data_IF_592938476864
#
_entry.id   IF_592938476864
#
_cell.length_a   1.000
_cell.length_b   1.000
_cell.length_c   1.000
_cell.angle_alpha   90.00
_cell.angle_beta   90.00
_cell.angle_gamma   90.00
#
_symmetry.space_group_name_H-M   'P 1'
#
loop_
_entity.id
_entity.type
_entity.pdbx_description
1 polymer ?
#
# COMPACT_ATOMS: atom_id res chain seq x y z
N UNK A 1 40.69 39.45 45.41
CA UNK A 1 41.20 38.74 43.62
C UNK A 1 39.65 38.05 43.88
N UNK A 2 39.06 38.29 42.43
CA UNK A 2 37.57 38.16 42.92
C UNK A 2 37.16 36.66 41.77
N UNK A 3 36.68 35.53 42.37
CA UNK A 3 35.91 34.95 41.81
C UNK A 3 35.23 34.95 40.54
N UNK A 4 35.09 34.55 39.49
CA UNK A 4 34.46 34.65 38.21
C UNK A 4 33.33 33.42 38.13
N UNK A 5 32.09 33.57 38.22
CA UNK A 5 31.36 32.46 38.23
C UNK A 5 31.14 32.59 36.46
N UNK A 6 31.28 31.19 36.09
CA UNK A 6 30.74 31.37 34.61
C UNK A 6 29.30 31.12 35.19
N UNK A 7 28.11 31.60 34.95
CA UNK A 7 26.79 31.44 34.29
C UNK A 7 26.48 30.47 32.95
N UNK A 8 26.17 29.72 33.29
CA UNK A 8 26.20 28.55 32.06
C UNK A 8 24.29 29.12 31.65
N UNK A 9 23.89 29.13 30.39
CA UNK A 9 22.71 29.13 30.16
C UNK A 9 21.87 27.96 30.12
N UNK A 10 21.11 27.94 30.98
CA UNK A 10 19.66 26.59 30.83
C UNK A 10 19.45 27.02 29.24
N UNK A 11 19.98 26.32 28.25
CA UNK A 11 19.33 25.85 26.98
C UNK A 11 18.11 24.98 27.49
N UNK A 12 16.76 25.53 27.60
CA UNK A 12 15.45 25.33 27.34
C UNK A 12 15.09 24.35 25.74
N UNK A 13 15.53 22.74 25.93
CA UNK A 13 15.17 22.47 24.34
C UNK A 13 13.38 22.07 24.74
N UNK A 14 12.79 23.19 24.27
CA UNK A 14 11.70 23.06 24.55
C UNK A 14 11.16 21.75 22.61
N UNK A 15 10.89 20.59 23.09
CA UNK A 15 10.59 19.38 22.06
C UNK A 15 9.17 19.63 21.66
N UNK A 16 8.70 20.58 20.83
CA UNK A 16 7.46 20.71 20.19
C UNK A 16 7.23 19.29 19.73
N UNK A 17 6.61 18.19 20.77
CA UNK A 17 6.15 17.04 20.05
C UNK A 17 4.83 17.54 18.57
N UNK A 18 5.74 17.25 17.73
CA UNK A 18 5.05 17.32 16.33
C UNK A 18 3.92 16.25 16.50
N UNK A 19 2.07 17.08 16.05
CA UNK A 19 1.55 16.10 16.66
C UNK A 19 1.43 15.14 15.02
N UNK A 20 1.32 13.66 15.11
CA UNK A 20 1.10 12.86 14.54
C UNK A 20 -0.48 13.01 13.70
N UNK A 21 -0.22 13.85 12.63
CA UNK A 21 -1.28 14.39 11.71
C UNK A 21 -1.34 12.83 11.28
N UNK A 22 -2.28 12.23 11.67
CA UNK A 22 -2.95 10.96 10.91
C UNK A 22 -4.29 11.79 10.00
N UNK A 23 -3.12 12.01 8.96
CA UNK A 23 -4.56 12.66 7.79
C UNK A 23 -5.30 10.87 7.06
N UNK A 24 -7.00 11.15 7.34
CA UNK A 24 -7.33 10.36 6.60
C UNK A 24 -6.87 9.86 5.04
N UNK A 25 -6.23 9.48 5.11
CA UNK A 25 -5.56 8.68 3.83
C UNK A 25 -6.68 8.60 2.72
N UNK A 26 -6.48 8.58 1.27
CA UNK A 26 -7.90 8.74 0.39
C UNK A 26 -8.30 7.03 0.13
N UNK A 27 -9.48 6.93 0.91
CA UNK A 27 -10.43 5.82 0.79
C UNK A 27 -10.90 5.59 -1.01
N UNK A 28 -10.07 5.26 -1.74
CA UNK A 28 -10.12 5.11 -3.13
C UNK A 28 -9.59 4.29 -3.83
N UNK A 29 -9.09 3.00 -3.32
CA UNK A 29 -8.88 1.35 -4.06
C UNK A 29 -9.99 1.41 -4.88
N UNK A 30 -9.18 1.21 -6.44
CA UNK A 30 -10.28 0.50 -7.22
C UNK A 30 -11.15 -0.56 -6.95
N UNK A 31 -11.88 -0.22 -6.85
CA UNK A 31 -13.26 -1.52 -6.87
C UNK A 31 -13.76 -1.65 -8.47
N UNK A 32 -13.20 -3.42 -8.56
CA UNK A 32 -13.84 -3.60 -9.28
C UNK A 32 -15.75 -3.56 -9.00
N UNK A 33 -16.50 -3.35 -10.34
CA UNK A 33 -17.57 -2.92 -9.71
C UNK A 33 -18.28 -4.49 -9.59
N UNK A 34 -18.68 -4.93 -8.33
CA UNK A 34 -19.53 -6.30 -8.08
C UNK A 34 -19.55 -6.44 -6.39
N UNK A 35 -20.29 -6.14 -6.31
CA UNK A 35 -21.20 -6.33 -4.64
C UNK A 35 -20.64 -5.50 -3.27
N UNK A 36 -20.57 -4.32 -3.48
CA UNK A 36 -20.45 -3.52 -2.00
C UNK A 36 -21.78 -3.26 -1.06
N UNK A 37 -22.59 -4.73 -1.10
CA UNK A 37 -23.35 -5.03 -0.02
C UNK A 37 -23.39 -5.90 1.38
N UNK A 38 -22.66 -5.79 2.13
CA UNK A 38 -22.19 -6.52 3.52
C UNK A 38 -21.76 -5.68 4.08
N UNK A 39 -21.75 -4.52 5.48
CA UNK A 39 -21.46 -3.69 5.10
C UNK A 39 -20.86 -3.93 7.00
N UNK A 40 -20.68 -4.46 7.67
CA UNK A 40 -20.29 -4.67 9.41
C UNK A 40 -19.30 -6.13 9.09
N UNK A 41 -18.80 -6.83 8.39
CA UNK A 41 -17.57 -7.39 8.16
C UNK A 41 -16.52 -6.72 7.14
N UNK A 42 -16.00 -6.59 7.31
CA UNK A 42 -14.40 -5.96 6.59
C UNK A 42 -13.98 -7.07 6.05
N UNK A 43 -13.51 -5.92 4.41
CA UNK A 43 -12.55 -7.54 3.91
C UNK A 43 -12.02 -7.92 4.63
N UNK A 44 -10.64 -9.37 4.10
CA UNK A 44 -9.79 -10.22 5.03
C UNK A 44 -8.77 -9.15 5.02
N UNK A 45 -8.59 -8.03 4.12
CA UNK A 45 -7.64 -7.05 3.88
C UNK A 45 -7.59 -6.03 5.10
N UNK A 46 -9.08 -5.21 5.05
CA UNK A 46 -9.26 -4.40 5.75
C UNK A 46 -8.96 -4.75 7.42
N UNK A 47 -9.47 -6.36 7.60
CA UNK A 47 -8.85 -6.69 8.68
C UNK A 47 -7.29 -6.70 9.29
N UNK A 48 -6.53 -7.25 8.08
CA UNK A 48 -5.26 -7.27 8.24
C UNK A 48 -4.49 -5.67 8.58
N UNK A 49 -4.73 -4.67 7.30
CA UNK A 49 -4.75 -3.25 8.12
C UNK A 49 -4.64 -3.07 9.25
N UNK A 50 -6.20 -3.45 9.68
CA UNK A 50 -6.48 -2.99 11.37
C UNK A 50 -5.65 -3.68 12.11
N UNK A 51 -5.55 -4.36 12.28
CA UNK A 51 -3.82 -5.21 12.69
C UNK A 51 -2.79 -5.04 12.47
N UNK A 52 -2.17 -4.63 11.87
CA UNK A 52 -0.81 -3.81 11.11
C UNK A 52 -0.81 -1.93 12.01
N UNK A 53 -1.93 -1.72 11.98
CA UNK A 53 -2.51 0.03 12.79
C UNK A 53 -2.17 -0.49 14.22
N UNK A 54 -3.01 -1.64 14.84
CA UNK A 54 -2.41 -1.63 16.41
C UNK A 54 -1.17 -2.53 16.50
N UNK A 55 -0.45 -2.74 15.52
CA UNK A 55 1.36 -3.16 15.94
C UNK A 55 1.32 -4.48 15.82
N UNK A 56 0.21 -5.48 15.18
CA UNK A 56 0.33 -6.62 15.16
C UNK A 56 1.10 -7.08 13.96
N UNK A 57 1.86 -6.85 13.63
CA UNK A 57 2.67 -7.09 12.09
C UNK A 57 2.91 -8.18 11.44
N UNK A 58 2.76 -9.38 12.38
CA UNK A 58 2.96 -10.98 12.27
C UNK A 58 1.70 -11.44 11.80
N UNK A 59 0.65 -10.78 12.39
CA UNK A 59 -0.92 -11.63 12.08
C UNK A 59 -1.31 -10.80 10.86
N UNK A 60 -0.92 -9.77 10.71
CA UNK A 60 -0.87 -8.68 9.17
C UNK A 60 -0.22 -9.23 8.37
N UNK A 61 0.48 -9.56 8.22
CA UNK A 61 1.92 -10.17 7.61
C UNK A 61 1.21 -11.20 6.98
N UNK A 62 0.74 -12.42 7.61
CA UNK A 62 0.28 -13.63 7.13
C UNK A 62 -1.02 -13.57 6.33
N UNK A 63 -1.94 -12.23 7.05
CA UNK A 63 -3.18 -11.93 6.31
C UNK A 63 -3.21 -11.56 5.12
N UNK A 64 -2.44 -10.42 5.08
CA UNK A 64 -1.97 -10.01 3.45
C UNK A 64 -1.20 -11.00 2.40
N UNK A 65 -0.35 -11.68 2.86
CA UNK A 65 -0.30 -12.82 2.27
C UNK A 65 -0.78 -13.40 1.66
N UNK A 66 -1.79 -13.99 2.83
CA UNK A 66 -3.04 -15.04 2.05
C UNK A 66 -3.68 -14.13 0.79
N UNK A 67 -4.62 -13.00 1.13
CA UNK A 67 -4.54 -11.83 0.03
C UNK A 67 -4.12 -12.08 -0.93
N UNK A 68 -2.80 -11.69 -1.09
CA UNK A 68 -1.75 -11.42 -2.36
C UNK A 68 -1.88 -13.20 -3.27
N UNK A 69 -1.80 -14.33 -2.50
CA UNK A 69 -1.68 -15.40 -2.90
C UNK A 69 -2.85 -15.57 -4.31
N UNK A 70 -4.12 -14.90 -4.25
CA UNK A 70 -5.11 -14.85 -5.12
C UNK A 70 -4.60 -14.31 -6.20
N UNK A 71 -3.27 -14.22 -6.40
CA UNK A 71 -2.71 -13.23 -7.77
C UNK A 71 -3.29 -12.08 -8.23
N UNK A 72 -3.24 -11.95 -9.75
CA UNK A 72 -3.23 -10.29 -10.15
C UNK A 72 -4.22 -9.68 -9.81
N UNK A 73 -4.52 -8.36 -9.17
CA UNK A 73 -5.76 -7.52 -8.80
C UNK A 73 -4.98 -7.22 -7.48
N UNK A 74 -4.16 -8.59 -6.97
CA UNK A 74 -4.00 -8.33 -5.23
C UNK A 74 -2.74 -7.64 -4.93
N UNK A 75 -2.00 -6.77 -6.01
CA UNK A 75 -0.45 -6.24 -5.52
C UNK A 75 -0.46 -5.52 -3.91
N UNK A 76 -1.16 -4.56 -3.97
CA UNK A 76 -1.55 -3.98 -2.82
C UNK A 76 -1.93 -4.97 -1.65
N UNK A 77 -1.88 -5.90 -1.24
CA UNK A 77 -1.53 -7.48 -0.17
C UNK A 77 -0.22 -7.51 -0.70
N UNK A 78 0.27 -7.73 -0.95
CA UNK A 78 1.79 -7.80 -1.76
C UNK A 78 2.33 -6.91 -1.00
N UNK A 79 2.26 -6.11 -1.66
CA UNK A 79 2.76 -4.70 -1.17
C UNK A 79 2.92 -4.60 0.75
N UNK A 80 1.67 -4.71 1.24
CA UNK A 80 1.33 -4.02 2.79
C UNK A 80 2.07 -5.43 3.46
N UNK A 81 2.19 -6.68 2.99
CA UNK A 81 3.06 -7.63 3.33
C UNK A 81 4.36 -7.48 3.57
N UNK A 82 4.91 -6.86 2.58
CA UNK A 82 6.52 -6.37 2.62
C UNK A 82 6.57 -5.40 3.66
N UNK A 83 5.70 -4.10 3.92
CA UNK A 83 5.68 -3.07 4.57
C UNK A 83 5.45 -3.93 6.04
N UNK A 84 4.76 -4.65 6.77
CA UNK A 84 4.67 -5.62 7.78
C UNK A 84 6.16 -6.45 8.18
N UNK A 85 6.48 -6.73 7.09
CA UNK A 85 7.56 -7.38 7.19
C UNK A 85 8.83 -6.81 7.64
N UNK A 86 8.76 -5.48 7.37
CA UNK A 86 9.98 -4.32 7.35
C UNK A 86 9.51 -3.87 8.59
N UNK A 87 7.88 -3.71 9.17
CA UNK A 87 7.85 -3.64 10.76
C UNK A 87 8.82 -4.35 11.71
N UNK A 88 8.25 -5.89 11.34
CA UNK A 88 8.62 -6.57 12.48
C UNK A 88 10.06 -6.65 12.35
N UNK A 89 11.12 -6.11 11.43
CA UNK A 89 11.86 -6.36 11.44
C UNK A 89 13.24 -5.50 12.50
N UNK A 90 12.13 -4.14 12.41
CA UNK A 90 12.69 -2.82 13.18
C UNK A 90 12.22 -3.30 15.21
N UNK A 91 11.44 -4.45 15.14
CA UNK A 91 10.81 -4.35 16.21
C UNK A 91 12.43 -4.85 17.83
N UNK A 92 11.88 -4.07 18.47
CA UNK A 92 12.83 -3.70 19.40
C UNK A 92 13.03 -5.68 20.34
N UNK A 93 14.26 -6.23 20.63
CA UNK A 93 15.25 -7.07 21.25
C UNK A 93 15.23 -8.34 20.37
N UNK A 94 14.44 -8.06 19.09
CA UNK A 94 14.74 -9.01 17.73
C UNK A 94 16.38 -8.86 17.68
N UNK A 95 16.77 -10.73 17.74
CA UNK A 95 18.22 -10.95 17.06
C UNK A 95 18.32 -10.47 15.99
N UNK A 96 19.13 -9.89 15.56
CA UNK A 96 20.26 -9.60 14.14
C UNK A 96 19.84 -10.26 12.96
N UNK A 97 19.89 -11.64 13.57
CA UNK A 97 19.87 -12.60 12.12
C UNK A 97 18.25 -12.71 11.60
N UNK A 98 17.50 -12.82 12.98
CA UNK A 98 16.22 -12.85 12.48
C UNK A 98 15.69 -11.41 11.77
N UNK A 99 16.05 -10.17 12.32
CA UNK A 99 15.63 -8.90 11.86
C UNK A 99 16.43 -8.83 10.39
N UNK A 100 17.49 -9.16 9.92
CA UNK A 100 17.89 -9.47 8.34
C UNK A 100 17.22 -10.03 7.60
N UNK A 101 16.78 -11.17 8.35
CA UNK A 101 15.86 -12.27 7.20
C UNK A 101 14.25 -11.29 7.38
N UNK A 102 13.92 -10.71 8.21
CA UNK A 102 12.77 -10.35 7.85
C UNK A 102 12.70 -8.95 6.97
N UNK A 103 14.00 -8.62 6.86
CA UNK A 103 14.15 -7.63 5.85
C UNK A 103 14.27 -7.58 4.37
N UNK A 104 14.76 -9.25 4.28
CA UNK A 104 14.93 -9.08 2.59
C UNK A 104 13.62 -10.10 2.37
N UNK A 105 12.82 -10.75 3.29
CA UNK A 105 11.55 -11.10 3.26
C UNK A 105 10.53 -9.87 2.28
N UNK A 106 10.74 -9.00 3.50
CA UNK A 106 9.97 -7.52 3.14
C UNK A 106 10.48 -6.69 2.18
N UNK A 107 11.69 -7.01 1.51
CA UNK A 107 12.28 -6.40 0.25
C UNK A 107 11.98 -7.32 -0.70
N UNK A 108 11.70 -8.43 -1.02
CA UNK A 108 10.93 -9.49 -1.74
C UNK A 108 9.86 -9.19 -2.13
N UNK A 109 9.05 -9.09 -1.20
CA UNK A 109 7.80 -8.88 -1.43
C UNK A 109 7.66 -7.61 -1.90
N UNK A 110 8.03 -6.45 -1.30
CA UNK A 110 7.93 -4.99 -2.37
C UNK A 110 8.53 -4.98 -3.42
N UNK A 111 9.08 -5.81 -3.80
CA UNK A 111 9.87 -5.96 -5.29
C UNK A 111 8.61 -6.50 -5.91
N UNK A 112 8.05 -8.05 -5.59
CA UNK A 112 7.01 -8.81 -6.35
C UNK A 112 5.73 -7.96 -6.38
N UNK A 113 5.72 -6.99 -6.07
CA UNK A 113 4.28 -6.10 -5.75
C UNK A 113 4.30 -4.78 -6.83
N UNK A 114 5.68 -4.56 -7.02
CA UNK A 114 6.40 -3.43 -7.75
C UNK A 114 6.57 -3.96 -9.35
N UNK A 115 7.35 -5.14 -9.28
CA UNK A 115 7.28 -6.15 -10.68
C UNK A 115 5.95 -6.28 -11.46
N UNK A 116 4.80 -6.64 -10.27
CA UNK A 116 3.50 -6.70 -10.72
C UNK A 116 3.03 -5.06 -11.05
N UNK A 117 3.63 -3.99 -10.86
CA UNK A 117 3.57 -2.80 -11.51
C UNK A 117 2.31 -2.18 -10.51
N UNK A 118 2.45 -2.39 -9.41
CA UNK A 118 2.07 -1.80 -8.04
C UNK A 118 2.76 -0.12 -7.89
N UNK A 119 2.13 0.74 -8.29
CA UNK A 119 3.42 2.07 -8.62
C UNK A 119 3.51 2.31 -7.18
N UNK A 120 2.85 2.03 -5.55
CA UNK A 120 3.26 2.05 -4.40
C UNK A 120 4.52 1.55 -3.83
N UNK A 121 4.79 0.24 -4.22
CA UNK A 121 5.88 -0.43 -3.79
C UNK A 121 6.92 0.05 -4.92
N UNK A 122 6.95 0.56 -5.71
CA UNK A 122 7.55 1.00 -6.98
C UNK A 122 8.36 2.28 -5.86
N UNK A 123 7.41 3.05 -5.55
CA UNK A 123 7.87 4.63 -5.17
C UNK A 123 8.74 4.07 -3.42
N UNK A 124 8.65 3.24 -3.23
CA UNK A 124 8.32 2.53 -1.85
C UNK A 124 10.06 2.37 -1.70
N UNK A 125 10.24 1.27 -3.02
CA UNK A 125 11.79 0.93 -2.86
C UNK A 125 12.64 1.94 -3.39
N UNK A 126 12.01 2.77 -4.05
CA UNK A 126 12.77 4.28 -4.99
C UNK A 126 13.46 4.97 -3.28
N UNK A 127 11.89 5.08 -3.18
CA UNK A 127 12.71 5.75 -0.91
C UNK A 127 13.80 5.48 -0.14
N UNK A 128 13.52 3.83 -0.19
CA UNK A 128 14.51 2.45 0.66
C UNK A 128 15.96 2.60 0.34
N UNK A 129 16.23 2.39 -1.27
CA UNK A 129 17.40 2.12 -2.05
C UNK A 129 17.75 3.27 -1.60
N UNK A 130 17.36 4.91 -1.96
CA UNK A 130 17.90 6.06 -1.76
C UNK A 130 18.37 5.96 -0.07
N UNK A 131 17.64 5.83 0.43
CA UNK A 131 18.12 5.95 1.98
C UNK A 131 19.28 5.28 2.77
N UNK A 132 19.95 4.10 1.72
CA UNK A 132 20.53 3.71 2.01
C UNK A 132 22.72 4.53 1.95
N UNK A 133 22.38 5.07 1.08
CA UNK A 133 23.86 6.32 0.66
C UNK A 133 24.60 5.80 -0.09
N UNK A 134 24.60 4.36 -0.53
CA UNK A 134 25.70 3.43 -1.26
C UNK A 134 25.76 3.57 -2.61
N UNK A 135 26.64 2.94 -3.43
CA UNK A 135 26.45 3.04 -4.82
C UNK A 135 25.62 1.89 -5.22
N UNK A 136 25.03 0.96 -4.76
CA UNK A 136 24.19 0.00 -4.68
C UNK A 136 22.67 0.35 -4.92
N UNK A 137 22.61 1.07 -3.29
CA UNK A 137 21.62 1.76 -3.06
C UNK A 137 20.86 3.36 -4.38
N UNK A 138 22.18 4.21 -4.53
CA UNK A 138 21.50 5.12 -5.70
C UNK A 138 21.33 4.06 -7.01
N UNK A 139 22.21 3.15 -7.24
CA UNK A 139 21.31 2.68 -8.92
C UNK A 139 20.37 1.69 -8.60
N UNK A 140 19.96 0.84 -7.26
CA UNK A 140 18.64 0.39 -7.05
C UNK A 140 17.15 1.48 -7.23
N UNK A 141 17.87 2.68 -7.15
CA UNK A 141 16.75 3.61 -6.27
C UNK A 141 16.46 4.40 -7.50
N UNK A 142 17.71 4.67 -8.31
CA UNK A 142 17.29 4.82 -9.99
C UNK A 142 16.78 4.31 -10.87
N UNK A 143 16.94 3.23 -11.00
CA UNK A 143 16.11 1.97 -11.73
C UNK A 143 14.42 2.26 -11.55
N UNK A 144 14.28 1.54 -9.83
CA UNK A 144 12.78 2.24 -9.53
C UNK A 144 12.32 3.47 -9.52
N UNK A 145 12.99 4.80 -9.39
CA UNK A 145 12.24 5.82 -10.00
C UNK A 145 11.98 5.82 -11.46
N UNK A 146 13.10 5.43 -12.35
CA UNK A 146 12.43 5.34 -13.08
C UNK A 146 11.23 3.74 -14.16
N UNK A 147 11.24 3.31 -13.32
CA UNK A 147 10.08 2.43 -13.53
C UNK A 147 8.47 3.11 -12.92
N UNK A 148 8.77 3.82 -11.79
CA UNK A 148 7.84 4.80 -11.70
C UNK A 148 7.24 5.93 -12.59
N UNK A 149 8.14 6.52 -13.06
CA UNK A 149 7.65 7.37 -13.70
C UNK A 149 7.23 6.72 -15.39
N UNK A 150 7.50 5.48 -15.83
CA UNK A 150 6.85 4.85 -16.81
C UNK A 150 5.59 4.62 -16.59
N UNK A 151 4.95 4.33 -15.12
CA UNK A 151 3.90 3.47 -14.92
C UNK A 151 2.66 4.49 -15.15
N UNK A 152 2.05 4.56 -16.37
CA UNK A 152 0.88 4.53 -16.80
C UNK A 152 -0.37 4.81 -15.66
N UNK A 153 -0.68 3.71 -14.87
CA UNK A 153 -1.57 3.86 -13.88
C UNK A 153 -1.62 4.97 -13.37
N UNK A 154 -0.60 5.06 -12.33
CA UNK A 154 -0.58 6.33 -11.40
C UNK A 154 -0.56 7.71 -12.32
N UNK A 155 0.30 7.89 -13.33
CA UNK A 155 0.05 8.82 -14.24
C UNK A 155 -1.41 9.54 -14.58
N UNK A 156 -2.10 8.46 -14.83
CA UNK A 156 -3.56 8.91 -15.19
C UNK A 156 -4.47 8.94 -14.37
N UNK A 157 -4.23 8.66 -13.29
CA UNK A 157 -4.62 9.30 -11.96
C UNK A 157 -4.31 10.68 -11.55
N UNK A 158 -3.25 10.79 -11.76
CA UNK A 158 -2.41 12.25 -11.30
C UNK A 158 -1.83 12.21 -9.70
N UNK A 159 -1.08 10.47 -9.35
CA UNK A 159 -1.32 10.82 -8.03
C UNK A 159 0.23 10.53 -8.20
N UNK A 160 0.80 11.57 -7.18
CA UNK A 160 2.17 11.82 -6.96
C UNK A 160 2.44 10.96 -5.35
N UNK A 161 3.07 9.86 -5.99
CA UNK A 161 3.60 8.92 -4.45
C UNK A 161 4.61 9.69 -3.67
N UNK A 162 5.49 10.18 -4.64
CA UNK A 162 6.53 10.66 -4.02
C UNK A 162 6.78 12.35 -3.91
N UNK A 163 6.66 13.12 -2.69
CA UNK A 163 6.44 14.47 -2.76
C UNK A 163 7.52 14.90 -3.77
N UNK A 164 7.53 16.25 -4.10
CA UNK A 164 8.15 16.34 -5.33
C UNK A 164 9.54 16.62 -4.64
N UNK A 165 9.72 17.89 -3.36
CA UNK A 165 10.45 17.99 -2.79
C UNK A 165 11.67 16.52 -2.15
N UNK A 166 11.21 15.50 -1.97
CA UNK A 166 11.61 14.66 -1.12
C UNK A 166 12.19 13.67 -2.75
N UNK A 167 12.20 13.94 -4.07
CA UNK A 167 11.90 13.50 -5.02
C UNK A 167 13.26 14.06 -5.91
N UNK A 168 13.43 15.50 -5.83
CA UNK A 168 14.14 16.52 -6.32
C UNK A 168 15.45 16.47 -4.92
N UNK A 169 15.49 15.67 -3.50
CA UNK A 169 16.44 15.37 -3.01
C UNK A 169 16.98 14.41 -3.23
N UNK A 170 16.09 12.88 -3.59
CA UNK A 170 16.54 11.91 -4.30
C UNK A 170 17.48 12.18 -5.32
N UNK A 171 17.02 12.63 -6.47
CA UNK A 171 17.57 13.03 -7.70
C UNK A 171 19.03 13.82 -7.67
N UNK A 172 19.24 14.45 -6.41
CA UNK A 172 20.10 14.91 -6.61
C UNK A 172 21.16 14.46 -5.65
N UNK A 173 21.08 13.67 -4.50
CA UNK A 173 21.78 12.43 -4.48
C UNK A 173 22.48 11.01 -4.94
N UNK A 174 21.20 11.08 -6.12
CA UNK A 174 21.26 10.18 -6.70
C UNK A 174 22.78 10.10 -7.80
N UNK A 175 22.32 11.00 -8.34
CA UNK A 175 23.41 11.98 -9.23
C UNK A 175 22.68 11.36 -10.71
N UNK A 176 23.25 12.02 -12.06
CA UNK A 176 22.80 11.98 -12.92
C UNK A 176 23.10 10.51 -13.67
N UNK A 177 24.40 10.44 -13.78
CA UNK A 177 25.23 9.05 -13.82
C UNK A 177 24.07 7.51 -13.76
N UNK A 178 23.66 7.41 -12.38
CA UNK A 178 22.98 6.95 -12.07
C UNK A 178 21.25 6.93 -12.40
N UNK A 179 21.28 8.03 -12.17
CA UNK A 179 19.73 8.11 -13.29
C UNK A 179 19.50 7.67 -14.72
N UNK A 180 20.56 8.07 -15.37
CA UNK A 180 20.73 7.66 -17.18
C UNK A 180 20.70 5.61 -16.94
N UNK A 181 21.57 5.15 -16.31
CA UNK A 181 21.94 3.97 -16.26
C UNK A 181 20.80 3.32 -15.76
N UNK A 182 19.53 4.19 -14.61
CA UNK A 182 18.56 3.15 -14.05
C UNK A 182 17.30 3.54 -15.38
N UNK A 183 17.14 4.48 -15.95
CA UNK A 183 16.56 4.67 -17.22
C UNK A 183 16.34 3.96 -18.26
N UNK A 184 18.06 3.46 -18.55
CA UNK A 184 17.93 2.36 -19.41
C UNK A 184 18.19 1.00 -18.65
N UNK A 185 17.85 0.66 -18.18
CA UNK A 185 17.46 -0.45 -17.42
C UNK A 185 16.24 -0.69 -17.28
N UNK A 186 15.61 0.48 -16.52
CA UNK A 186 13.85 0.25 -16.81
C UNK A 186 13.18 0.56 -18.39
N UNK A 187 13.56 1.04 -19.34
CA UNK A 187 13.21 0.76 -20.45
C UNK A 187 12.59 -0.67 -21.18
N UNK A 188 13.13 -1.69 -20.71
CA UNK A 188 13.25 -3.16 -20.50
C UNK A 188 11.75 -3.72 -19.80
N UNK A 189 11.53 -3.02 -18.32
CA UNK A 189 10.55 -2.94 -17.66
C UNK A 189 9.38 -3.72 -18.04
N UNK A 190 8.91 -4.92 -17.82
CA UNK A 190 7.72 -5.61 -18.16
C UNK A 190 7.24 -6.30 -17.03
N UNK A 191 5.94 -5.50 -16.72
CA UNK A 191 5.26 -6.43 -15.35
C UNK A 191 5.21 -7.67 -15.26
N UNK A 192 5.26 -8.14 -14.21
CA UNK A 192 5.20 -9.77 -14.55
C UNK A 192 4.01 -9.60 -13.12
N UNK A 193 2.59 -10.06 -13.39
CA UNK A 193 1.62 -10.30 -12.89
C UNK A 193 2.01 -11.19 -11.45
N UNK A 194 1.40 -11.25 -10.11
CA UNK A 194 1.58 -11.90 -9.43
C UNK A 194 0.31 -13.31 -9.56
N UNK A 195 1.71 -14.37 -9.33
CA UNK A 195 1.59 -15.71 -9.46
C UNK A 195 0.26 -16.26 -8.38
N UNK A 196 -1.09 -16.97 -9.07
CA UNK A 196 -2.08 -17.37 -8.38
C UNK A 196 -1.23 -18.58 -7.83
N UNK A 197 -1.29 -18.77 -6.30
CA UNK A 197 -0.97 -19.89 -5.71
C UNK A 197 -1.96 -20.78 -4.53
N UNK A 198 -2.37 -21.55 -4.84
CA UNK A 198 -3.01 -22.64 -4.50
C UNK A 198 -2.92 -22.20 -2.66
N UNK A 199 -4.52 -21.64 -1.86
CA UNK A 199 -4.39 -21.03 -0.46
C UNK A 199 -4.44 -22.71 0.32
N UNK A 200 -3.95 -22.27 1.16
CA UNK A 200 -3.94 -23.40 2.25
C UNK A 200 -5.47 -23.22 3.27
N UNK A 201 -5.62 -24.02 4.44
CA UNK A 201 -6.89 -23.91 4.93
C UNK A 201 -6.80 -22.43 5.87
N UNK A 202 -4.94 -22.58 6.25
CA UNK A 202 -4.94 -21.78 7.08
C UNK A 202 -5.12 -20.17 7.14
N UNK A 203 -5.48 -19.75 5.15
CA UNK A 203 -6.19 -19.20 5.19
C UNK A 203 -7.24 -18.52 4.78
N UNK A 204 -8.02 -19.50 4.79
CA UNK A 204 -9.54 -19.81 5.32
C UNK A 204 -10.06 -18.43 6.16
N UNK A 205 -10.01 -18.11 6.98
CA UNK A 205 -9.90 -17.01 7.56
C UNK A 205 -9.69 -15.52 7.26
N UNK A 206 -8.36 -14.94 6.55
CA UNK A 206 -8.49 -14.28 5.35
C UNK A 206 -9.08 -14.16 4.19
N UNK A 207 -9.86 -15.39 3.47
CA UNK A 207 -10.49 -15.59 2.47
C UNK A 207 -11.98 -15.14 1.89
N UNK A 208 -12.67 -15.80 3.06
CA UNK A 208 -13.76 -15.87 3.64
C UNK A 208 -14.26 -14.73 3.53
N UNK A 209 -14.43 -13.84 2.40
CA UNK A 209 -15.50 -12.94 2.45
C UNK A 209 -16.65 -13.18 3.62
N UNK A 210 -16.85 -12.14 4.28
CA UNK A 210 -17.84 -12.00 5.31
C UNK A 210 -19.26 -12.14 4.54
N UNK A 211 -19.70 -13.71 4.68
CA UNK A 211 -20.80 -14.12 4.10
C UNK A 211 -21.41 -13.07 5.04
N UNK A 212 -21.90 -12.22 4.28
CA UNK A 212 -23.25 -11.84 5.09
C UNK A 212 -24.03 -12.54 5.57
N UNK A 213 -24.36 -12.49 6.58
CA UNK A 213 -25.29 -13.71 7.79
C UNK A 213 -26.28 -13.26 6.67
N UNK A 214 -27.22 -14.13 5.62
CA UNK A 214 -28.24 -13.89 4.72
C UNK A 214 -28.85 -13.27 5.52
N UNK A 215 -29.08 -11.81 4.50
CA UNK A 215 -30.22 -11.39 4.80
C UNK A 215 -31.45 -11.89 5.13
N UNK A 216 -31.65 -12.21 6.28
CA UNK A 216 -32.80 -12.55 6.72
C UNK A 216 -34.00 -12.31 5.72
N UNK A 217 -34.47 -13.38 5.20
CA UNK A 217 -35.22 -13.57 3.50
C UNK A 217 -36.43 -12.52 4.72
N UNK A 218 -36.83 -11.25 3.87
CA UNK A 218 -37.56 -10.97 3.66
C UNK A 218 -38.58 -11.72 2.91
N UNK A 219 -39.56 -12.46 3.61
CA UNK A 219 -40.87 -13.40 2.98
C UNK A 219 -41.17 -12.30 2.74
N UNK A 220 -41.35 -12.46 1.31
CA UNK A 220 -42.62 -10.97 0.48
C UNK A 220 -43.80 -12.05 1.00
N UNK A 221 -44.41 -11.26 1.59
CA UNK A 221 -45.89 -11.42 1.94
C UNK A 221 -46.07 -11.66 0.87
N UNK A 222 -46.60 -12.96 0.43
CA UNK A 222 -47.78 -13.30 -0.26
C UNK A 222 -48.87 -12.65 0.02
N UNK A 223 -49.56 -11.99 -0.78
CA UNK A 223 -50.81 -11.27 -0.87
C UNK A 223 -50.82 -9.84 -0.88
N UNK A 224 -51.08 -9.39 -2.14
CA UNK A 224 -51.01 -8.38 -2.51
C UNK A 224 -51.92 -8.08 -4.41
N UNK A 225 -52.86 -9.31 -4.72
CA UNK A 225 -53.85 -8.81 -5.64
C UNK A 225 -54.01 -7.47 -6.11
N UNK A 226 -53.63 -6.79 -6.52
CA UNK A 226 -54.19 -5.21 -7.32
C UNK A 226 -53.32 -4.75 -8.06
N UNK A 227 -53.27 -4.38 -9.66
CA UNK A 227 -54.84 -3.95 -10.37
C UNK A 227 -54.25 -2.63 -10.49
N UNK A 228 -53.40 -2.58 -11.15
CA UNK A 228 -53.12 -1.20 -11.78
C UNK A 228 -52.53 -0.94 -13.52
N UNK A 229 -53.02 -0.74 -14.10
CA UNK A 229 -53.24 -0.56 -15.84
C UNK A 229 -52.47 1.08 -15.89
N UNK A 230 -51.36 1.00 -15.59
CA UNK A 230 -50.64 2.39 -16.28
C UNK A 230 -50.42 2.80 -17.73
N UNK A 231 -51.27 2.59 -18.67
CA UNK A 231 -50.84 3.56 -19.75
C UNK A 231 -50.51 5.04 -20.34
N UNK A 232 -49.47 5.21 -21.10
CA UNK A 232 -48.94 6.13 -21.58
C UNK A 232 -47.81 6.70 -21.29
N UNK A 233 -46.64 6.36 -22.23
CA UNK A 233 -46.81 7.69 -23.32
C UNK A 233 -45.16 8.04 -23.09
N UNK A 234 -44.34 7.53 -24.61
CA UNK A 234 -44.28 8.60 -25.69
C UNK A 234 -43.52 10.10 -25.38
N UNK A 235 -42.25 9.47 -26.36
CA UNK A 235 -41.57 10.95 -26.14
C UNK A 235 -40.13 10.58 -26.44
N UNK A 236 -40.26 10.78 -27.71
CA UNK A 236 -39.18 10.98 -29.05
C UNK A 236 -38.76 12.27 -28.56
N UNK A 237 -37.33 12.75 -28.83
CA UNK A 237 -36.82 13.67 -29.00
C UNK A 237 -34.81 13.76 -29.32
N UNK A 238 -35.33 14.13 -30.86
CA UNK A 238 -33.45 14.41 -31.35
C UNK A 238 -33.22 15.81 -30.89
N UNK A 239 -32.01 16.11 -30.45
CA UNK A 239 -31.44 17.61 -30.64
C UNK A 239 -29.96 17.52 -30.08
N UNK A 240 -28.71 18.05 -30.96
CA UNK A 240 -27.91 18.48 -30.84
C UNK A 240 -26.42 17.78 -31.46
#
# INVERSE_FOLDING_TARGET
MTLGRFLLPALALAVTLAACASGPGPRGGPGGDGDRQGRDGGSGFDRATALLERGDAETAHTGFLCIARQGPGYEIAMHSAGLASLAMANGEGLDGRIAEGLRDHGYLELISAANAGWPAAQAELAMRFSERGDDSGRQRAAYWLAVLDNNVRDQSLGLQRIPAARRAAMEADIGPGYLAAGAAEAANFRTQPLERVDTEMSCQPWLAQARSPQAGGRQRPEGGRGGGRGRGGGGRGPGG
#
